data_IF_575779449657
#
_entry.id   IF_575779449657
#
_cell.length_a   1.000
_cell.length_b   1.000
_cell.length_c   1.000
_cell.angle_alpha   90.00
_cell.angle_beta   90.00
_cell.angle_gamma   90.00
#
_symmetry.space_group_name_H-M   'P 1'
#
loop_
_entity.id
_entity.type
_entity.pdbx_description
1 polymer ?
#
# COMPACT_ATOMS: atom_id res chain seq x y z
N UNK A 1 9.19 12.36 29.49
CA UNK A 1 8.03 12.92 29.00
C UNK A 1 7.78 14.27 30.14
N UNK A 2 7.92 15.37 29.26
CA UNK A 2 7.86 16.45 30.51
C UNK A 2 6.87 16.79 31.07
N UNK A 3 6.02 15.87 31.62
CA UNK A 3 4.48 15.77 31.72
C UNK A 3 4.85 15.30 33.20
N UNK A 4 4.12 15.50 34.20
CA UNK A 4 3.74 15.57 35.41
C UNK A 4 3.07 13.70 35.23
N UNK A 5 3.71 12.69 35.96
CA UNK A 5 2.96 11.45 36.22
C UNK A 5 1.22 11.44 37.00
N UNK A 6 1.13 12.71 37.52
CA UNK A 6 -0.10 13.18 38.46
C UNK A 6 -0.94 13.37 37.20
N UNK A 7 -0.28 14.38 36.20
CA UNK A 7 -1.05 14.72 34.46
C UNK A 7 -1.59 13.57 33.84
N UNK A 8 -0.67 12.25 34.07
CA UNK A 8 -0.65 11.37 32.66
C UNK A 8 -2.08 10.18 33.89
N UNK A 9 -1.57 10.11 34.94
CA UNK A 9 -2.46 9.62 35.98
C UNK A 9 -4.44 10.37 36.07
N UNK A 10 -4.64 11.11 35.94
CA UNK A 10 -5.69 11.71 35.83
C UNK A 10 -6.23 11.63 34.22
N UNK A 11 -5.54 11.68 33.24
CA UNK A 11 -5.83 11.59 31.82
C UNK A 11 -6.92 10.17 31.83
N UNK A 12 -5.32 9.09 32.27
CA UNK A 12 -5.66 7.35 32.09
C UNK A 12 -7.24 7.34 32.83
N UNK A 13 -7.55 7.75 34.03
CA UNK A 13 -8.76 7.82 35.11
C UNK A 13 -10.01 8.21 34.70
N UNK A 14 -10.21 9.14 33.79
CA UNK A 14 -11.34 9.48 33.01
C UNK A 14 -11.89 10.07 34.40
N UNK A 15 -11.56 10.81 34.91
CA UNK A 15 -12.76 11.53 36.08
C UNK A 15 -12.35 12.99 35.67
N UNK A 16 -11.94 13.45 35.01
CA UNK A 16 -11.97 14.90 34.62
C UNK A 16 -12.58 15.13 32.96
N UNK A 17 -13.86 16.42 33.63
CA UNK A 17 -14.28 17.11 32.48
C UNK A 17 -13.16 18.24 31.50
N UNK A 18 -12.09 17.64 32.28
CA UNK A 18 -10.82 19.08 31.65
C UNK A 18 -9.91 17.69 30.39
N UNK A 19 -10.16 19.17 29.52
CA UNK A 19 -9.38 18.44 28.26
C UNK A 19 -7.89 18.84 28.63
N UNK A 20 -6.79 17.70 27.96
CA UNK A 20 -5.37 18.13 28.45
C UNK A 20 -4.85 19.31 27.71
N UNK A 21 -4.02 19.54 27.89
CA UNK A 21 -3.43 21.06 26.71
C UNK A 21 -3.02 20.90 25.97
N UNK A 22 -2.35 21.07 24.96
CA UNK A 22 -1.84 21.11 23.87
C UNK A 22 -0.62 20.62 24.06
N UNK A 23 0.19 20.96 25.00
CA UNK A 23 1.59 20.62 25.49
C UNK A 23 1.70 18.87 25.63
N UNK A 24 0.50 18.96 26.53
CA UNK A 24 0.32 17.31 26.92
C UNK A 24 -0.10 16.49 25.86
N UNK A 25 -1.04 17.32 25.31
CA UNK A 25 -1.23 16.12 24.03
C UNK A 25 -0.23 15.72 23.15
N UNK A 26 0.73 16.89 22.57
CA UNK A 26 1.97 17.23 21.77
C UNK A 26 2.92 15.93 22.27
N UNK A 27 3.22 16.04 24.06
CA UNK A 27 4.28 15.34 24.70
C UNK A 27 3.81 13.40 24.53
N UNK A 28 2.48 13.56 24.51
CA UNK A 28 1.65 12.17 24.75
C UNK A 28 1.85 11.30 23.13
N UNK A 29 1.84 12.54 21.93
CA UNK A 29 2.12 12.15 20.55
C UNK A 29 3.21 11.74 20.29
N UNK A 30 4.13 12.50 20.76
CA UNK A 30 5.89 12.27 20.51
C UNK A 30 6.62 10.54 21.49
N UNK A 31 5.75 11.00 22.79
CA UNK A 31 6.16 9.60 23.48
C UNK A 31 5.47 7.91 22.59
N UNK A 32 4.08 8.61 22.33
CA UNK A 32 3.52 7.01 21.66
C UNK A 32 3.83 6.81 19.68
N UNK A 33 4.67 8.05 19.60
CA UNK A 33 4.92 7.79 18.00
C UNK A 33 3.63 8.05 17.18
N UNK A 34 3.04 9.12 17.65
CA UNK A 34 1.66 8.90 17.01
C UNK A 34 1.11 10.33 16.83
N UNK A 35 0.13 10.44 15.56
CA UNK A 35 -0.43 12.35 15.43
C UNK A 35 -1.26 12.40 16.53
N UNK A 36 -1.02 13.82 16.61
CA UNK A 36 -2.09 14.37 17.68
C UNK A 36 -3.18 14.47 17.45
N UNK A 37 -3.50 14.81 15.94
CA UNK A 37 -4.70 14.57 15.12
C UNK A 37 -5.90 13.13 15.96
N UNK A 38 -5.12 12.14 15.02
CA UNK A 38 -5.32 10.34 16.44
C UNK A 38 -5.44 10.69 17.73
N UNK A 39 -4.48 11.02 18.14
CA UNK A 39 -4.86 11.27 19.83
C UNK A 39 -6.04 11.62 19.86
N UNK A 40 -6.72 12.97 19.43
CA UNK A 40 -7.58 13.80 19.54
C UNK A 40 -8.66 13.60 18.76
N UNK A 41 -8.82 12.02 18.55
CA UNK A 41 -9.95 11.74 17.61
C UNK A 41 -10.09 12.15 16.03
N UNK A 42 -9.19 12.78 15.42
CA UNK A 42 -9.64 13.92 14.48
C UNK A 42 -9.33 13.59 13.04
N UNK A 43 -8.32 12.22 13.57
CA UNK A 43 -7.57 11.61 12.48
C UNK A 43 -8.11 9.85 12.76
N UNK A 44 -8.32 8.84 11.80
CA UNK A 44 -8.31 7.22 11.96
C UNK A 44 -6.80 6.69 12.17
N UNK A 45 -6.14 7.80 11.64
CA UNK A 45 -4.31 7.72 11.42
C UNK A 45 -4.00 7.66 12.29
N UNK A 46 -2.77 6.94 12.64
CA UNK A 46 -1.65 7.40 13.84
C UNK A 46 -0.64 8.00 13.53
N UNK A 47 -0.31 7.79 12.16
CA UNK A 47 0.66 8.47 11.22
C UNK A 47 0.80 9.80 11.02
N UNK A 48 1.59 11.03 11.05
CA UNK A 48 1.80 12.07 10.94
C UNK A 48 1.62 12.69 10.04
N UNK A 49 0.97 13.85 9.09
CA UNK A 49 0.87 14.16 7.59
C UNK A 49 2.29 14.51 7.34
N UNK A 50 3.19 14.84 8.59
CA UNK A 50 4.41 15.28 7.76
C UNK A 50 4.75 13.35 7.43
N UNK A 51 4.42 12.53 8.32
CA UNK A 51 5.80 11.77 8.06
C UNK A 51 5.45 10.65 6.96
N UNK A 52 3.95 10.79 6.77
CA UNK A 52 3.37 10.24 5.34
C UNK A 52 3.56 11.23 4.05
N UNK A 53 4.34 12.67 4.24
CA UNK A 53 4.55 13.21 3.26
C UNK A 53 6.41 12.70 3.04
N UNK A 54 7.00 13.02 4.42
CA UNK A 54 8.23 12.32 4.13
C UNK A 54 8.60 11.15 3.61
N UNK A 55 8.20 10.55 3.69
CA UNK A 55 7.74 8.80 3.14
C UNK A 55 7.44 8.79 1.57
N UNK A 56 6.55 10.18 1.10
CA UNK A 56 6.43 10.33 0.04
C UNK A 56 7.70 11.32 -1.01
N UNK A 57 7.89 11.78 -0.39
CA UNK A 57 8.89 12.88 -0.66
C UNK A 57 10.63 12.11 -0.42
N UNK A 58 10.50 11.33 0.44
CA UNK A 58 11.99 10.68 0.42
C UNK A 58 12.32 9.99 -0.69
N UNK A 59 13.02 10.45 -1.58
CA UNK A 59 14.05 9.65 -3.07
C UNK A 59 15.54 8.97 -1.96
N UNK A 60 15.15 8.31 -0.50
CA UNK A 60 16.23 7.62 -0.24
C UNK A 60 16.33 6.40 -0.30
N UNK A 61 17.41 6.07 -0.58
CA UNK A 61 17.78 4.53 -0.82
C UNK A 61 17.38 3.26 -0.22
N UNK A 62 16.24 3.71 0.27
CA UNK A 62 15.58 2.75 0.87
C UNK A 62 14.87 1.55 -0.11
N UNK A 63 14.82 0.29 0.06
CA UNK A 63 14.53 -0.65 -0.70
C UNK A 63 13.15 -0.21 -0.89
N UNK A 64 12.24 0.39 -0.27
CA UNK A 64 10.91 -0.13 -0.11
C UNK A 64 10.02 1.57 -0.23
N UNK A 65 9.00 1.69 -0.52
CA UNK A 65 8.67 3.37 -0.01
C UNK A 65 7.90 2.93 0.98
N UNK A 66 7.60 3.60 1.67
CA UNK A 66 6.80 3.30 3.66
C UNK A 66 5.37 2.89 3.22
N UNK A 67 4.63 3.00 2.49
CA UNK A 67 3.30 2.63 1.61
C UNK A 67 3.54 1.30 1.15
N UNK A 68 4.37 1.06 0.67
CA UNK A 68 4.71 -0.76 0.27
C UNK A 68 4.91 -1.54 1.32
N UNK A 69 6.42 -1.18 2.37
CA UNK A 69 6.77 -1.97 3.77
C UNK A 69 4.84 -2.07 4.07
N UNK A 70 4.09 -1.08 4.41
CA UNK A 70 2.63 -1.13 5.07
C UNK A 70 2.05 -2.25 4.50
N UNK A 71 2.08 -2.18 3.12
CA UNK A 71 0.52 -3.43 2.61
C UNK A 71 1.30 -4.48 2.41
N UNK A 72 2.83 -4.75 2.59
CA UNK A 72 3.45 -5.78 2.85
C UNK A 72 3.53 -6.33 4.52
N UNK A 73 3.18 -5.78 5.51
CA UNK A 73 3.10 -6.27 6.62
C UNK A 73 1.35 -6.91 6.38
N UNK A 74 0.66 -5.94 5.99
CA UNK A 74 -0.47 -6.26 6.47
C UNK A 74 -0.64 -7.79 5.59
N UNK A 75 -0.48 -8.16 4.62
CA UNK A 75 -0.33 -9.63 3.61
C UNK A 75 0.51 -10.40 4.33
N UNK A 76 1.31 -10.12 5.47
CA UNK A 76 2.11 -11.25 6.33
C UNK A 76 0.91 -11.20 7.28
N UNK A 77 0.15 -10.75 7.84
CA UNK A 77 -0.52 -10.26 9.25
C UNK A 77 -1.93 -11.41 8.87
N UNK A 78 -2.15 -11.08 7.31
CA UNK A 78 -2.96 -11.88 6.95
C UNK A 78 -2.94 -13.45 6.25
N UNK A 79 -1.46 -13.62 6.75
CA UNK A 79 -0.94 -15.29 6.13
C UNK A 79 -2.11 -16.19 6.86
N UNK A 80 -2.45 -17.35 5.47
CA UNK A 80 -3.50 -18.74 5.95
C UNK A 80 -5.12 -17.55 5.44
N UNK A 81 -5.50 -16.42 5.69
CA UNK A 81 -6.84 -15.65 5.42
C UNK A 81 -6.71 -15.58 3.71
N UNK A 82 -7.84 -15.71 3.53
CA UNK A 82 -8.42 -15.20 1.85
C UNK A 82 -7.94 -13.62 1.79
N UNK A 83 -7.50 -13.66 1.12
CA UNK A 83 -6.84 -11.75 0.86
C UNK A 83 -8.14 -11.49 -0.27
N UNK A 84 -8.81 -10.45 -0.19
CA UNK A 84 -9.88 -9.59 -1.11
C UNK A 84 -9.42 -8.50 -1.71
N UNK A 85 -8.92 -8.29 -2.88
CA UNK A 85 -8.67 -7.03 -3.52
C UNK A 85 -9.04 -6.50 -4.82
N UNK A 86 -9.39 -5.25 -4.55
CA UNK A 86 -9.96 -5.03 -5.73
C UNK A 86 -9.31 -3.74 -5.98
N UNK A 87 -8.61 -3.73 -6.71
CA UNK A 87 -7.48 -2.38 -7.10
C UNK A 87 -8.21 -1.06 -8.25
N UNK A 88 -7.75 -0.45 -7.96
CA UNK A 88 -7.79 0.84 -9.21
C UNK A 88 -7.35 0.98 -10.95
N UNK A 89 -6.61 0.38 -10.61
CA UNK A 89 -5.75 -0.30 -11.76
C UNK A 89 -4.90 -1.94 -11.77
N UNK A 90 -4.18 -2.34 -12.73
CA UNK A 90 -3.67 -3.66 -13.00
C UNK A 90 -2.68 -3.60 -11.62
N UNK A 91 -2.94 -4.42 -10.38
CA UNK A 91 -2.14 -4.68 -9.56
C UNK A 91 -0.51 -4.58 -10.09
N UNK A 92 0.66 -3.59 -9.20
CA UNK A 92 1.74 -4.35 -9.51
C UNK A 92 2.32 -5.56 -8.73
N UNK A 93 1.83 -6.47 -8.21
CA UNK A 93 2.28 -7.49 -7.98
C UNK A 93 2.30 -8.73 -9.53
N UNK A 94 1.38 -8.07 -10.04
CA UNK A 94 0.90 -8.78 -11.61
C UNK A 94 1.82 -8.56 -12.89
N UNK A 95 2.01 -7.09 -12.62
CA UNK A 95 2.93 -6.64 -13.30
C UNK A 95 4.42 -7.19 -14.17
N UNK A 96 4.78 -7.22 -15.10
CA UNK A 96 5.88 -7.34 -15.65
C UNK A 96 6.76 -6.24 -15.17
N UNK A 97 8.58 -6.46 -15.06
CA UNK A 97 9.33 -5.61 -14.88
C UNK A 97 9.16 -4.43 -15.73
N UNK A 98 8.88 -4.77 -17.02
CA UNK A 98 9.21 -3.78 -18.26
C UNK A 98 7.79 -2.56 -18.40
N UNK A 99 6.80 -3.05 -17.71
CA UNK A 99 5.66 -2.20 -17.36
C UNK A 99 5.86 -1.54 -16.19
N UNK A 100 6.60 -2.22 -15.03
CA UNK A 100 6.72 -1.16 -14.45
C UNK A 100 7.86 0.04 -14.37
N UNK A 101 8.56 -0.38 -15.17
CA UNK A 101 9.10 0.65 -15.28
C UNK A 101 9.38 1.69 -16.18
N UNK A 102 7.97 1.11 -17.21
CA UNK A 102 6.95 2.03 -18.14
C UNK A 102 6.44 3.14 -17.09
N UNK A 103 5.70 2.45 -15.89
CA UNK A 103 4.25 3.36 -15.35
C UNK A 103 5.52 4.03 -14.46
N UNK A 104 6.13 3.56 -13.75
CA UNK A 104 7.18 4.25 -13.07
C UNK A 104 8.22 5.34 -12.93
N UNK A 105 8.58 5.68 -14.60
CA UNK A 105 9.98 6.13 -15.15
C UNK A 105 9.52 7.23 -14.89
N UNK A 106 8.31 8.40 -14.99
CA UNK A 106 8.07 9.63 -14.61
C UNK A 106 7.64 10.33 -13.41
N UNK A 107 7.86 9.21 -12.17
CA UNK A 107 6.94 9.22 -11.37
C UNK A 107 8.14 10.36 -9.80
N UNK A 108 8.04 10.94 -9.06
CA UNK A 108 8.40 11.67 -8.34
C UNK A 108 9.08 10.77 -6.85
N UNK A 109 8.19 10.37 -6.94
CA UNK A 109 7.70 10.16 -5.24
C UNK A 109 8.34 8.18 -5.07
N UNK A 110 8.20 7.25 -6.57
CA UNK A 110 8.68 6.23 -6.13
C UNK A 110 9.41 5.60 -7.08
N UNK A 111 11.12 5.17 -7.00
CA UNK A 111 11.73 4.32 -8.08
C UNK A 111 10.92 3.39 -8.93
N UNK A 112 11.40 3.33 -9.81
CA UNK A 112 11.08 1.86 -11.02
C UNK A 112 11.43 0.82 -10.20
N UNK A 113 12.93 1.23 -9.39
CA UNK A 113 13.34 -0.24 -8.51
C UNK A 113 12.63 -0.43 -7.55
N UNK A 114 12.14 0.53 -6.67
CA UNK A 114 11.71 0.19 -5.49
C UNK A 114 10.47 -0.02 -5.76
N UNK A 115 9.61 0.31 -6.82
CA UNK A 115 8.52 -0.35 -7.69
C UNK A 115 7.97 -2.14 -7.67
N UNK A 116 9.57 -1.85 -8.45
CA UNK A 116 9.79 -3.25 -8.59
C UNK A 116 9.82 -5.08 -7.04
N UNK A 117 11.00 -4.33 -6.50
CA UNK A 117 11.22 -4.93 -5.47
C UNK A 117 9.92 -5.69 -4.61
N UNK A 118 9.03 -4.07 -4.45
CA UNK A 118 7.92 -4.72 -3.64
C UNK A 118 6.86 -5.43 -4.63
N UNK A 119 6.96 -5.02 -5.72
CA UNK A 119 6.07 -6.01 -6.66
C UNK A 119 6.48 -7.78 -6.66
N UNK A 120 8.12 -7.34 -6.52
CA UNK A 120 8.55 -9.01 -6.71
C UNK A 120 8.12 -9.68 -5.23
N UNK A 121 8.92 -9.15 -4.58
CA UNK A 121 8.33 -9.59 -2.84
C UNK A 121 7.12 -9.84 -2.56
N UNK A 122 6.06 -9.30 -3.16
CA UNK A 122 4.41 -9.54 -2.76
C UNK A 122 4.07 -10.60 -3.52
N UNK A 123 4.42 -10.69 -4.93
CA UNK A 123 4.81 -12.39 -5.43
C UNK A 123 5.11 -13.31 -5.24
N UNK A 124 6.29 -13.26 -4.76
CA UNK A 124 7.41 -14.03 -3.61
C UNK A 124 6.56 -14.50 -2.65
N UNK A 125 5.89 -14.07 -1.60
CA UNK A 125 5.10 -13.56 -0.57
C UNK A 125 3.89 -14.75 -1.23
N UNK A 126 2.92 -14.34 -2.07
CA UNK A 126 2.04 -14.71 -2.71
C UNK A 126 2.04 -16.68 -2.95
N UNK A 127 2.89 -16.67 -3.80
CA UNK A 127 4.06 -17.87 -3.50
C UNK A 127 4.16 -19.05 -2.71
N UNK A 128 4.40 -18.46 -1.80
CA UNK A 128 5.15 -19.12 -0.26
C UNK A 128 3.58 -19.26 1.02
N UNK A 129 2.97 -17.94 0.54
CA UNK A 129 2.04 -18.30 1.72
C UNK A 129 0.82 -19.15 1.52
N UNK A 130 0.30 -19.38 2.74
CA UNK A 130 -1.31 -20.09 2.45
C UNK A 130 -2.67 -19.86 2.08
N UNK A 131 -1.90 -18.12 1.82
CA UNK A 131 -3.26 -17.44 1.83
C UNK A 131 -3.95 -17.22 0.01
N UNK A 132 -5.23 -17.15 -0.19
CA UNK A 132 -5.80 -17.43 -1.31
C UNK A 132 -6.18 -15.99 -1.66
N UNK A 133 -6.04 -15.58 -2.53
CA UNK A 133 -5.66 -14.28 -3.61
C UNK A 133 -7.34 -13.97 -4.07
N UNK A 134 -8.20 -13.38 -3.96
CA UNK A 134 -9.14 -12.84 -4.92
C UNK A 134 -8.98 -11.76 -5.79
N UNK A 135 -9.10 -11.24 -7.00
CA UNK A 135 -8.61 -10.00 -6.84
C UNK A 135 -9.59 -9.71 -8.40
N UNK A 136 -10.50 -8.76 -7.84
CA UNK A 136 -11.76 -8.08 -9.11
C UNK A 136 -11.49 -7.04 -9.32
N UNK A 137 -11.26 -7.20 -10.99
CA UNK A 137 -10.98 -6.14 -11.64
C UNK A 137 -12.12 -5.01 -12.41
N UNK A 138 -12.07 -3.85 -12.79
CA UNK A 138 -12.73 -3.67 -14.04
C UNK A 138 -12.92 -4.26 -15.76
N UNK A 139 -13.97 -4.64 -16.30
CA UNK A 139 -13.21 -5.38 -17.68
C UNK A 139 -12.46 -4.27 -18.46
N UNK A 140 -12.91 -2.78 -18.28
CA UNK A 140 -12.31 -1.51 -18.77
C UNK A 140 -10.87 -1.47 -18.52
N UNK A 141 -10.67 -1.97 -17.53
CA UNK A 141 -9.07 -1.75 -17.13
C UNK A 141 -7.95 -2.80 -18.17
N UNK A 142 -8.67 -4.13 -18.47
CA UNK A 142 -7.72 -4.71 -19.14
C UNK A 142 -8.25 -4.49 -20.79
N UNK A 143 -9.51 -3.72 -21.43
CA UNK A 143 -9.67 -2.86 -22.35
C UNK A 143 -8.96 -1.85 -22.60
N UNK A 144 -8.81 -0.93 -21.45
CA UNK A 144 -7.50 0.28 -21.75
C UNK A 144 -6.25 0.09 -21.78
N UNK A 145 -5.78 -1.24 -21.24
CA UNK A 145 -4.60 -1.83 -21.58
C UNK A 145 -3.97 -2.29 -22.82
N UNK A 146 -5.11 -2.89 -23.36
CA UNK A 146 -4.61 -3.99 -24.59
C UNK A 146 -5.11 -3.29 -25.41
N UNK A 147 -5.85 -2.29 -25.54
CA UNK A 147 -5.88 -0.76 -26.65
C UNK A 147 -4.91 -0.05 -26.61
N UNK A 148 -4.26 0.08 -25.57
CA UNK A 148 -2.89 1.60 -24.91
C UNK A 148 -3.99 2.80 -24.95
N UNK A 149 -4.85 2.82 -23.89
CA UNK A 149 -5.61 4.38 -23.89
C UNK A 149 -6.10 4.63 -22.53
N UNK A 150 -6.44 5.82 -22.39
CA UNK A 150 -6.39 6.08 -20.91
C UNK A 150 -5.62 6.20 -20.11
N UNK A 151 -5.11 5.45 -19.25
CA UNK A 151 -3.69 5.46 -18.56
C UNK A 151 -2.66 5.18 -19.05
N UNK A 152 -3.10 3.95 -19.96
CA UNK A 152 -1.90 3.02 -20.67
C UNK A 152 -1.87 3.99 -22.30
N UNK A 153 -2.16 5.10 -22.17
CA UNK A 153 -2.04 5.80 -24.04
C UNK A 153 -0.18 6.00 -23.96
N UNK A 154 0.13 5.58 -25.43
CA UNK A 154 2.03 5.50 -25.27
C UNK A 154 2.29 4.12 -25.06
N UNK A 155 1.48 3.57 -24.32
CA UNK A 155 2.36 2.12 -24.06
C UNK A 155 2.80 1.61 -25.18
N UNK A 156 4.15 0.82 -25.21
CA UNK A 156 4.70 -0.06 -26.63
C UNK A 156 3.62 -1.29 -26.81
N UNK A 157 3.69 -1.72 -27.87
CA UNK A 157 2.53 -3.25 -28.26
C UNK A 157 3.39 -4.31 -27.25
N UNK A 158 5.12 -4.59 -27.38
CA UNK A 158 5.73 -5.72 -26.95
C UNK A 158 5.70 -5.31 -25.61
N UNK A 159 5.55 -4.11 -24.71
CA UNK A 159 5.39 -4.27 -23.50
C UNK A 159 3.50 -5.30 -22.96
N UNK A 160 2.87 -4.46 -23.82
CA UNK A 160 1.67 -5.43 -23.53
C UNK A 160 1.33 -6.88 -23.90
N UNK A 161 1.96 -7.22 -24.99
CA UNK A 161 2.32 -8.52 -25.31
C UNK A 161 2.96 -9.30 -24.35
N UNK A 162 4.13 -8.90 -23.80
CA UNK A 162 4.53 -8.85 -22.54
C UNK A 162 3.95 -9.95 -21.65
N UNK A 163 3.04 -8.42 -21.27
CA UNK A 163 2.11 -8.33 -19.96
C UNK A 163 0.86 -9.19 -19.76
N UNK A 164 0.54 -9.91 -21.26
CA UNK A 164 -0.55 -10.46 -21.27
C UNK A 164 -0.30 -11.85 -21.02
N UNK A 165 1.14 -12.37 -21.58
CA UNK A 165 1.30 -13.53 -21.33
C UNK A 165 1.82 -13.74 -20.28
N UNK A 166 2.41 -13.06 -19.48
CA UNK A 166 2.68 -12.81 -17.81
C UNK A 166 1.50 -12.97 -17.25
N UNK A 167 0.12 -12.33 -17.61
CA UNK A 167 -0.77 -12.42 -16.98
C UNK A 167 -1.52 -13.78 -16.49
N UNK A 168 -1.71 -14.55 -18.26
CA UNK A 168 -1.79 -15.73 -18.50
C UNK A 168 -1.00 -16.84 -17.91
N UNK A 169 0.35 -16.73 -17.82
CA UNK A 169 1.12 -17.93 -16.96
C UNK A 169 0.93 -17.59 -15.63
N UNK A 170 0.55 -16.27 -14.50
CA UNK A 170 -0.05 -16.60 -13.11
C UNK A 170 -0.92 -16.79 -13.29
N UNK A 171 -1.63 -16.72 -13.53
CA UNK A 171 -3.57 -16.85 -13.51
C UNK A 171 -3.26 -18.72 -13.70
N UNK A 172 -2.48 -19.21 -14.53
CA UNK A 172 -2.19 -20.81 -14.78
C UNK A 172 -1.54 -21.74 -13.96
N UNK A 173 -0.24 -20.94 -13.65
CA UNK A 173 0.44 -21.43 -12.16
C UNK A 173 -0.36 -21.46 -10.71
N UNK A 174 -0.74 -20.14 -10.63
CA UNK A 174 -1.37 -19.75 -9.06
C UNK A 174 -2.33 -20.38 -9.12
N UNK A 175 -3.23 -20.90 -9.85
CA UNK A 175 -4.47 -21.74 -9.52
C UNK A 175 -4.41 -22.65 -8.79
N UNK A 176 -5.22 -22.73 -7.28
CA UNK A 176 -6.34 -21.94 -7.42
C UNK A 176 -5.97 -20.92 -6.51
N UNK A 177 -5.05 -20.56 -5.95
CA UNK A 177 -4.80 -19.84 -4.92
C UNK A 177 -5.22 -18.56 -5.54
N UNK A 178 -4.88 -17.89 -6.87
CA UNK A 178 -4.78 -16.93 -7.17
C UNK A 178 -6.08 -17.13 -8.03
N UNK A 179 -6.80 -16.15 -7.97
CA UNK A 179 -8.26 -16.01 -8.70
C UNK A 179 -8.33 -14.50 -9.49
N UNK A 180 -8.79 -14.04 -10.26
CA UNK A 180 -8.94 -13.03 -11.19
C UNK A 180 -10.64 -12.77 -11.54
N UNK A 181 -11.05 -11.94 -10.84
CA UNK A 181 -12.41 -11.53 -11.57
C UNK A 181 -12.96 -10.30 -12.16
N UNK A 182 -13.63 -10.58 -13.39
CA UNK A 182 -13.76 -9.60 -14.33
C UNK A 182 -15.25 -8.92 -13.90
N UNK A 183 -15.88 -7.64 -13.70
CA UNK A 183 -16.39 -7.03 -13.76
C UNK A 183 -16.67 -5.56 -14.54
N UNK A 184 -17.87 -5.88 -14.87
CA UNK A 184 -18.77 -4.36 -15.49
C UNK A 184 -19.17 -3.45 -14.98
N UNK A 185 -18.69 -2.04 -14.56
CA UNK A 185 -18.78 -1.47 -13.50
C UNK A 185 -19.62 -0.01 -14.70
#
# INVERSE_FOLDING_TARGET
IDVDRSTISQLLTGDGARLPNAHVVGACATALGVSADWLLSLSDRPESAAELLAGALSLSEAPRSLVDARIFDWHREAAGYKIRHVPAALPDMLKTRALLEWEYAPHLGRTADQAIGASEDRLAWMRQSQSDYEIAMPIYELESFAHATGYYAGLPLDIRLEQLAHFERLTTQLYPRLRIYLFDA
#
